data_IF_760453764844
#
_entry.id   IF_760453764844
#
_cell.length_a   1.000
_cell.length_b   1.000
_cell.length_c   1.000
_cell.angle_alpha   90.00
_cell.angle_beta   90.00
_cell.angle_gamma   90.00
#
_symmetry.space_group_name_H-M   'P 1'
#
loop_
_entity.id
_entity.type
_entity.pdbx_description
1 polymer ?
#
# COMPACT_ATOMS: atom_id res chain seq x y z
N UNK A 1 37.74 -30.54 4.30
CA UNK A 1 36.19 -30.31 4.66
C UNK A 1 36.09 -30.97 5.54
N UNK A 2 36.95 -32.25 5.90
CA UNK A 2 36.90 -33.24 7.51
C UNK A 2 36.99 -32.50 8.62
N UNK A 3 37.67 -30.97 8.89
CA UNK A 3 37.36 -30.50 10.02
C UNK A 3 36.19 -29.41 10.38
N UNK A 4 35.45 -29.50 8.92
CA UNK A 4 34.01 -28.51 9.41
C UNK A 4 32.89 -28.99 9.29
N UNK A 5 33.21 -30.93 8.86
CA UNK A 5 31.95 -31.19 9.40
C UNK A 5 31.23 -31.50 10.43
N UNK A 6 31.93 -31.76 11.20
CA UNK A 6 31.39 -31.62 13.09
C UNK A 6 30.52 -30.12 12.95
N UNK A 7 31.17 -29.31 12.37
CA UNK A 7 30.76 -27.90 13.24
C UNK A 7 29.18 -27.86 12.03
N UNK A 8 29.21 -27.87 10.70
CA UNK A 8 27.77 -27.97 10.03
C UNK A 8 27.16 -29.06 10.56
N UNK A 9 27.74 -30.34 11.21
CA UNK A 9 26.54 -31.12 11.48
C UNK A 9 25.73 -31.01 13.13
N UNK A 10 26.83 -29.88 13.69
CA UNK A 10 25.67 -29.21 14.81
C UNK A 10 25.08 -27.95 14.51
N UNK A 11 25.31 -27.03 13.62
CA UNK A 11 24.36 -26.55 13.16
C UNK A 11 22.88 -26.41 12.13
N UNK A 12 23.45 -27.58 11.65
CA UNK A 12 22.36 -27.84 10.15
C UNK A 12 21.65 -29.05 10.50
N UNK A 13 22.47 -30.46 11.52
CA UNK A 13 21.33 -31.70 11.56
C UNK A 13 20.85 -31.58 12.68
N UNK A 14 19.70 -32.02 12.94
CA UNK A 14 18.96 -32.64 14.15
C UNK A 14 19.52 -33.46 14.77
N UNK A 15 19.51 -32.74 16.70
CA UNK A 15 20.78 -33.24 17.17
C UNK A 15 19.95 -34.43 18.29
N UNK A 16 20.41 -35.29 18.75
CA UNK A 16 19.92 -36.18 19.75
C UNK A 16 18.87 -37.32 18.97
N UNK A 17 19.66 -37.83 17.84
CA UNK A 17 18.70 -39.05 17.16
C UNK A 17 18.66 -40.34 18.73
N UNK A 18 17.64 -40.67 18.44
CA UNK A 18 16.69 -41.89 18.93
C UNK A 18 16.78 -43.11 18.37
N UNK A 19 16.54 -44.44 18.74
CA UNK A 19 15.51 -45.27 18.04
C UNK A 19 14.22 -44.76 17.74
N UNK A 20 13.48 -45.46 16.50
CA UNK A 20 12.29 -45.25 15.61
C UNK A 20 11.59 -46.05 16.99
N UNK A 21 10.66 -45.40 17.51
CA UNK A 21 9.68 -46.45 18.30
C UNK A 21 9.18 -47.55 17.34
N UNK A 22 8.99 -48.77 17.77
CA UNK A 22 8.18 -49.61 17.55
C UNK A 22 6.84 -49.52 16.80
N UNK A 23 6.16 -48.35 17.50
CA UNK A 23 4.74 -48.31 16.83
C UNK A 23 4.92 -46.51 16.66
N UNK A 24 5.28 -46.15 16.01
CA UNK A 24 5.32 -44.49 15.97
C UNK A 24 3.96 -43.97 15.70
N UNK A 25 3.18 -43.00 16.47
CA UNK A 25 2.45 -42.57 16.07
C UNK A 25 2.08 -41.23 15.65
N UNK A 26 3.19 -40.74 14.62
CA UNK A 26 3.21 -39.83 14.29
C UNK A 26 4.63 -40.01 13.11
N UNK A 27 4.56 -40.15 11.65
CA UNK A 27 5.92 -40.16 10.75
C UNK A 27 6.13 -41.03 11.13
N UNK A 28 5.36 -42.11 10.43
CA UNK A 28 6.29 -43.48 10.74
C UNK A 28 7.53 -44.11 9.95
N UNK A 29 7.80 -42.71 8.91
CA UNK A 29 8.87 -43.30 7.64
C UNK A 29 10.36 -42.43 8.42
N UNK A 30 9.88 -41.63 9.36
CA UNK A 30 10.78 -40.46 9.57
C UNK A 30 12.29 -41.30 10.81
N UNK A 31 13.35 -40.19 10.99
CA UNK A 31 14.29 -40.25 12.06
C UNK A 31 13.38 -39.77 13.46
N UNK A 32 13.58 -40.04 14.05
CA UNK A 32 13.28 -39.72 16.06
C UNK A 32 14.33 -39.25 16.43
N UNK A 33 13.97 -38.18 17.48
CA UNK A 33 15.01 -37.09 18.22
C UNK A 33 14.50 -37.17 19.50
N UNK A 34 15.25 -36.88 20.90
CA UNK A 34 14.91 -36.30 21.51
C UNK A 34 15.01 -34.96 22.35
N UNK A 35 14.63 -33.99 23.10
CA UNK A 35 14.93 -32.54 23.26
C UNK A 35 16.93 -32.33 23.73
N UNK A 36 17.22 -31.91 23.52
CA UNK A 36 18.61 -31.22 24.37
C UNK A 36 19.31 -29.95 24.48
N UNK A 37 20.25 -29.71 24.93
CA UNK A 37 21.07 -28.45 24.81
C UNK A 37 21.85 -28.20 23.57
N UNK A 38 22.11 -28.91 22.75
CA UNK A 38 23.17 -28.65 21.93
C UNK A 38 21.91 -28.22 20.57
N UNK A 39 20.64 -28.60 20.80
CA UNK A 39 19.69 -27.44 19.80
C UNK A 39 19.70 -26.07 19.71
N UNK A 40 20.63 -25.61 20.68
CA UNK A 40 20.62 -24.16 21.01
C UNK A 40 21.70 -23.58 19.71
N UNK A 41 22.39 -24.48 18.86
CA UNK A 41 23.41 -23.97 17.73
C UNK A 41 22.94 -24.82 16.64
N UNK A 42 21.59 -25.27 16.77
CA UNK A 42 20.65 -25.03 15.31
C UNK A 42 19.89 -24.07 15.76
N UNK A 43 19.21 -23.42 16.17
CA UNK A 43 18.31 -22.33 16.38
C UNK A 43 19.16 -20.90 16.44
N UNK A 44 20.28 -21.19 16.83
CA UNK A 44 21.35 -19.93 16.47
C UNK A 44 21.56 -19.86 14.70
N UNK A 45 21.74 -21.05 14.03
CA UNK A 45 22.24 -21.40 12.82
C UNK A 45 20.71 -20.53 12.11
N UNK A 46 19.82 -21.01 12.33
CA UNK A 46 18.06 -20.86 11.85
C UNK A 46 18.01 -18.90 11.65
N UNK A 47 18.42 -18.80 13.03
CA UNK A 47 18.63 -17.15 13.17
C UNK A 47 19.09 -16.65 12.13
N UNK A 48 20.61 -17.05 11.60
CA UNK A 48 21.31 -17.14 10.69
C UNK A 48 20.70 -16.46 9.07
N UNK A 49 20.41 -18.14 8.74
CA UNK A 49 19.39 -18.06 7.85
C UNK A 49 18.26 -17.44 7.20
N UNK A 50 17.56 -17.15 8.19
CA UNK A 50 15.96 -16.66 8.44
C UNK A 50 16.53 -14.77 8.61
N UNK A 51 17.57 -14.57 8.82
CA UNK A 51 18.08 -13.35 8.79
C UNK A 51 18.40 -12.89 6.91
N UNK A 52 18.93 -13.58 6.39
CA UNK A 52 19.73 -13.99 5.08
C UNK A 52 18.29 -13.66 4.51
N UNK A 53 17.43 -14.97 4.55
CA UNK A 53 16.27 -15.33 3.68
C UNK A 53 15.17 -14.01 3.95
N UNK A 54 15.36 -13.09 4.84
CA UNK A 54 14.54 -12.24 4.99
C UNK A 54 15.18 -10.84 4.05
N UNK A 55 16.40 -10.35 4.07
CA UNK A 55 17.29 -9.86 3.30
C UNK A 55 16.63 -9.67 1.94
N UNK A 56 17.31 -11.16 1.45
CA UNK A 56 17.65 -11.54 -0.15
C UNK A 56 16.11 -11.40 -0.50
N UNK A 57 14.95 -11.94 0.33
CA UNK A 57 13.46 -11.51 -0.42
C UNK A 57 13.35 -10.27 -0.25
N UNK A 58 13.57 -9.43 0.63
CA UNK A 58 13.38 -8.21 0.58
C UNK A 58 14.22 -7.08 -0.31
N UNK A 59 15.19 -7.59 -0.71
CA UNK A 59 15.95 -6.36 -1.83
C UNK A 59 15.46 -6.96 -3.13
N UNK A 60 15.37 -8.43 -3.44
CA UNK A 60 15.43 -9.05 -4.54
C UNK A 60 14.22 -9.34 -4.98
N UNK A 61 13.26 -9.55 -4.46
CA UNK A 61 12.13 -9.81 -4.90
C UNK A 61 10.81 -8.59 -4.20
N UNK A 62 10.38 -8.11 -3.18
CA UNK A 62 9.62 -7.37 -3.30
C UNK A 62 9.75 -5.72 -3.32
N UNK A 63 11.41 -5.23 -3.04
CA UNK A 63 11.62 -4.06 -3.26
C UNK A 63 11.64 -3.69 -4.75
N UNK A 64 12.24 -4.57 -5.67
CA UNK A 64 12.07 -4.26 -6.98
C UNK A 64 10.53 -4.20 -7.74
N UNK A 65 10.17 -5.14 -7.47
CA UNK A 65 8.84 -5.46 -7.30
C UNK A 65 7.73 -4.13 -7.03
N UNK A 66 7.72 -3.82 -6.16
CA UNK A 66 6.95 -2.73 -5.76
C UNK A 66 7.57 -1.03 -5.78
N UNK A 67 8.95 -1.28 -6.37
CA UNK A 67 9.47 0.11 -6.94
C UNK A 67 9.04 0.44 -8.29
N UNK A 68 9.11 -0.79 -9.15
CA UNK A 68 8.67 -0.88 -10.47
C UNK A 68 7.44 -0.66 -10.57
N UNK A 69 6.34 -1.31 -9.88
CA UNK A 69 5.12 -0.74 -10.08
C UNK A 69 4.68 0.92 -9.47
N UNK A 70 5.08 1.45 -8.39
CA UNK A 70 4.73 2.07 -8.10
C UNK A 70 4.85 3.40 -8.53
N UNK A 71 6.63 3.05 -9.41
CA UNK A 71 7.21 4.08 -10.22
C UNK A 71 6.19 4.41 -11.83
N UNK A 72 5.68 2.99 -11.74
CA UNK A 72 5.11 2.77 -13.34
C UNK A 72 3.57 3.73 -13.01
N UNK A 73 3.36 3.46 -11.93
CA UNK A 73 1.83 4.40 -11.50
C UNK A 73 1.97 5.81 -10.83
N UNK A 74 3.03 6.37 -10.72
CA UNK A 74 3.23 7.42 -10.52
C UNK A 74 3.67 8.11 -11.82
N UNK A 75 4.04 7.84 -12.65
CA UNK A 75 4.68 8.52 -13.87
C UNK A 75 3.38 8.26 -14.87
N UNK A 76 2.57 7.40 -14.78
CA UNK A 76 1.57 7.68 -15.38
C UNK A 76 0.36 8.69 -14.70
N UNK A 77 0.35 8.62 -13.31
CA UNK A 77 -0.51 10.19 -12.53
C UNK A 77 0.84 11.08 -13.48
N UNK A 78 1.68 11.55 -13.21
CA UNK A 78 2.16 12.45 -14.04
C UNK A 78 1.70 12.94 -15.21
N UNK A 79 2.22 11.90 -16.32
CA UNK A 79 1.66 12.57 -17.53
C UNK A 79 0.00 12.52 -17.89
N UNK A 80 -0.26 12.40 -16.63
CA UNK A 80 -2.20 12.39 -16.88
C UNK A 80 -2.39 14.09 -16.20
N UNK A 81 -1.73 14.54 -15.35
CA UNK A 81 -1.50 15.65 -14.57
C UNK A 81 -1.23 16.79 -16.17
N UNK A 82 -0.02 16.48 -16.26
CA UNK A 82 0.45 17.13 -17.38
C UNK A 82 -0.89 17.17 -18.51
N UNK A 83 -0.95 16.25 -19.02
CA UNK A 83 -1.94 15.96 -20.25
C UNK A 83 -3.03 17.30 -19.81
N UNK A 84 -3.49 17.03 -18.47
CA UNK A 84 -5.03 17.61 -18.23
C UNK A 84 -4.35 19.11 -17.71
N UNK A 85 -3.51 19.80 -17.62
CA UNK A 85 -2.62 21.11 -17.58
C UNK A 85 -2.73 21.38 -19.22
N UNK A 86 -2.10 20.86 -19.86
CA UNK A 86 -2.12 21.10 -21.42
C UNK A 86 -3.64 21.42 -21.80
N UNK A 87 -4.21 20.75 -21.80
CA UNK A 87 -5.39 21.08 -21.92
C UNK A 87 -5.93 22.22 -21.28
N UNK A 88 -6.11 22.41 -20.21
CA UNK A 88 -6.57 23.72 -19.95
C UNK A 88 -6.40 24.64 -20.50
N UNK A 89 -4.72 24.89 -20.19
CA UNK A 89 -3.78 25.97 -21.02
C UNK A 89 -4.54 26.31 -22.36
N UNK A 90 -4.62 25.13 -23.29
CA UNK A 90 -5.10 25.02 -24.80
C UNK A 90 -6.35 25.55 -24.19
N UNK A 91 -7.73 25.06 -24.11
CA UNK A 91 -8.63 25.78 -23.52
C UNK A 91 -9.16 26.99 -23.20
N UNK A 92 -8.01 27.38 -22.46
CA UNK A 92 -8.16 28.51 -21.75
C UNK A 92 -7.35 29.92 -22.59
N UNK A 93 -6.61 29.36 -23.67
CA UNK A 93 -6.00 30.63 -24.68
C UNK A 93 -6.53 30.41 -25.99
N UNK A 94 -7.34 29.18 -26.27
CA UNK A 94 -8.79 29.49 -27.37
C UNK A 94 -10.12 30.31 -27.01
N UNK A 95 -10.15 29.98 -26.36
CA UNK A 95 -11.61 30.53 -25.57
C UNK A 95 -11.01 32.26 -25.10
N UNK A 96 -9.93 32.78 -24.91
CA UNK A 96 -9.78 34.01 -24.11
C UNK A 96 -9.06 34.38 -25.71
N UNK A 97 -8.83 34.17 -26.10
CA UNK A 97 -8.45 34.89 -27.59
C UNK A 97 -9.95 34.77 -28.60
N UNK A 98 -10.32 33.53 -28.59
CA UNK A 98 -11.90 33.90 -29.39
C UNK A 98 -12.27 34.88 -29.02
N UNK A 99 -12.63 34.96 -27.42
CA UNK A 99 -13.95 35.56 -27.01
C UNK A 99 -13.22 37.16 -27.06
N UNK A 100 -12.05 37.40 -26.69
CA UNK A 100 -11.15 38.44 -26.46
C UNK A 100 -11.45 39.06 -27.76
N UNK A 101 -11.01 38.73 -28.90
CA UNK A 101 -10.97 38.95 -30.43
C UNK A 101 -12.21 39.40 -30.82
N UNK A 102 -13.46 38.25 -30.82
CA UNK A 102 -14.83 38.31 -31.37
C UNK A 102 -15.58 39.85 -30.39
N UNK A 103 -15.36 39.63 -29.17
CA UNK A 103 -16.34 41.04 -28.38
C UNK A 103 -15.44 42.10 -28.93
N UNK A 104 -14.12 41.81 -29.12
CA UNK A 104 -13.29 43.59 -29.17
C UNK A 104 -13.38 43.89 -30.04
N UNK A 105 -13.43 43.33 -31.53
CA UNK A 105 -13.54 43.65 -33.14
C UNK A 105 -15.04 43.65 -33.22
N UNK A 106 -15.79 42.77 -32.96
CA UNK A 106 -17.19 43.20 -33.24
C UNK A 106 -17.87 44.41 -32.59
N UNK A 107 -17.55 44.63 -31.19
CA UNK A 107 -17.81 45.86 -30.47
C UNK A 107 -17.37 46.97 -30.80
N UNK A 108 -16.11 46.93 -30.64
CA UNK A 108 -15.32 48.14 -30.99
C UNK A 108 -15.77 48.39 -32.50
N UNK A 109 -15.45 47.76 -33.94
CA UNK A 109 -15.94 47.84 -34.94
C UNK A 109 -17.12 48.38 -35.28
N UNK A 110 -18.56 47.94 -34.59
CA UNK A 110 -19.51 47.99 -34.79
C UNK A 110 -20.26 49.29 -34.35
N UNK A 111 -19.78 49.76 -32.98
CA UNK A 111 -19.99 50.82 -31.93
C UNK A 111 -18.89 51.89 -32.99
N UNK A 112 -17.56 52.07 -33.24
CA UNK A 112 -17.04 52.73 -34.47
C UNK A 112 -17.38 53.34 -35.57
N UNK A 113 -17.89 52.33 -36.25
CA UNK A 113 -18.30 52.54 -37.39
C UNK A 113 -19.40 52.63 -37.67
N UNK A 114 -20.28 52.70 -36.66
CA UNK A 114 -21.94 53.13 -36.70
C UNK A 114 -22.11 53.90 -35.88
N UNK A 115 -21.71 54.63 -35.00
CA UNK A 115 -21.41 56.22 -34.47
C UNK A 115 -20.55 56.91 -34.70
N UNK A 116 -19.66 56.52 -35.62
CA UNK A 116 -18.24 57.58 -36.11
C UNK A 116 -18.93 58.01 -37.69
N UNK A 117 -19.75 56.79 -38.60
CA UNK A 117 -20.06 57.06 -39.97
C UNK A 117 -21.66 57.60 -40.06
N UNK A 118 -22.70 57.30 -38.83
CA UNK A 118 -23.70 57.86 -38.38
C UNK A 118 -23.14 59.49 -38.47
N UNK A 119 -22.63 59.93 -37.32
CA UNK A 119 -22.53 61.24 -37.02
C UNK A 119 -21.47 61.96 -37.76
N UNK A 120 -20.71 61.23 -38.79
CA UNK A 120 -20.00 62.13 -39.54
C UNK A 120 -20.91 62.26 -41.14
N UNK A 121 -21.82 61.10 -41.25
CA UNK A 121 -22.84 61.81 -42.36
C UNK A 121 -23.57 62.68 -42.17
N UNK A 122 -23.97 62.60 -41.22
CA UNK A 122 -25.43 63.50 -40.54
C UNK A 122 -25.03 65.15 -40.17
N UNK A 123 -23.90 65.26 -39.81
CA UNK A 123 -23.31 65.93 -39.67
C UNK A 123 -22.48 67.15 -41.23
N UNK A 124 -21.56 66.23 -41.74
CA UNK A 124 -21.54 66.41 -43.17
C UNK A 124 -22.27 66.99 -44.30
N UNK A 125 -23.49 66.10 -44.64
CA UNK A 125 -24.41 66.36 -45.43
C UNK A 125 -25.78 67.81 -44.62
N UNK A 126 -25.89 67.86 -43.78
CA UNK A 126 -26.32 69.07 -43.22
C UNK A 126 -25.65 70.50 -43.31
N UNK A 127 -24.59 70.25 -43.42
CA UNK A 127 -23.56 71.85 -43.50
C UNK A 127 -23.23 72.34 -44.78
N UNK A 128 -23.00 70.12 -45.71
CA UNK A 128 -22.76 70.95 -47.22
C UNK A 128 -23.80 71.59 -48.14
N UNK A 129 -25.46 71.15 -47.76
CA UNK A 129 -26.61 71.48 -48.33
C UNK A 129 -26.87 72.95 -48.47
N UNK A 130 -26.36 73.48 -47.17
CA UNK A 130 -26.88 75.14 -46.83
C UNK A 130 -25.99 75.85 -47.47
N UNK A 131 -24.73 75.79 -47.94
CA UNK A 131 -23.71 76.49 -48.21
C UNK A 131 -23.71 76.55 -49.86
N UNK A 132 -24.10 75.34 -50.52
CA UNK A 132 -24.17 74.80 -51.86
C UNK A 132 -24.99 75.82 -53.45
N UNK A 133 -25.66 76.22 -52.05
CA UNK A 133 -27.46 77.00 -53.24
C UNK A 133 -26.85 78.71 -53.69
N UNK A 134 -25.80 79.44 -53.60
CA UNK A 134 -25.57 80.45 -53.46
C UNK A 134 -24.28 81.26 -54.41
N UNK A 135 -23.56 79.76 -55.64
CA UNK A 135 -22.97 80.15 -56.82
C UNK A 135 -22.76 79.30 -57.51
N UNK A 136 -23.53 79.10 -58.57
CA UNK A 136 -23.16 77.65 -59.47
C UNK A 136 -24.21 78.05 -60.38
N UNK A 137 -24.85 78.84 -61.09
CA UNK A 137 -25.68 78.64 -62.49
C UNK A 137 -24.68 79.70 -63.51
N UNK A 138 -23.70 78.47 -64.23
CA UNK A 138 -23.90 79.10 -65.58
C UNK A 138 -23.03 78.18 -66.17
N UNK A 139 -23.99 76.83 -67.09
CA UNK A 139 -23.71 76.47 -68.02
C UNK A 139 -23.05 75.01 -68.35
N UNK A 140 -23.25 73.71 -68.30
CA UNK A 140 -23.38 72.89 -68.32
C UNK A 140 -24.06 71.65 -68.57
N UNK A 141 -25.39 72.17 -69.69
CA UNK A 141 -26.59 71.33 -70.02
C UNK A 141 -26.11 69.41 -70.06
N UNK A 142 -27.08 68.92 -69.97
CA UNK A 142 -27.44 67.73 -70.53
C UNK A 142 -26.55 66.36 -70.24
N UNK A 143 -27.08 65.31 -69.16
CA UNK A 143 -27.45 64.21 -69.25
C UNK A 143 -25.51 63.24 -69.99
N UNK A 144 -25.50 62.72 -68.56
CA UNK A 144 -24.46 61.26 -68.05
C UNK A 144 -24.23 60.61 -67.14
N UNK A 145 -23.92 61.54 -66.11
CA UNK A 145 -23.02 61.31 -64.26
C UNK A 145 -24.27 60.90 -63.70
N UNK A 146 -25.73 61.16 -63.33
CA UNK A 146 -26.33 61.43 -61.85
C UNK A 146 -26.89 60.03 -61.72
N UNK A 147 -27.14 59.29 -62.47
CA UNK A 147 -27.72 57.77 -62.19
C UNK A 147 -26.33 56.58 -62.64
N UNK A 148 -25.39 56.65 -63.43
CA UNK A 148 -24.45 55.74 -62.96
C UNK A 148 -24.02 55.71 -61.83
N UNK A 149 -23.04 57.00 -61.56
CA UNK A 149 -22.59 57.00 -60.09
C UNK A 149 -22.77 56.61 -58.87
N UNK A 150 -24.13 56.99 -58.64
CA UNK A 150 -24.34 56.88 -57.19
C UNK A 150 -24.71 55.74 -56.77
N UNK A 151 -25.50 54.57 -57.62
CA UNK A 151 -26.00 53.45 -56.99
C UNK A 151 -24.80 52.41 -57.30
N UNK A 152 -23.77 52.17 -58.20
CA UNK A 152 -22.64 51.65 -58.59
C UNK A 152 -21.83 51.51 -57.52
N UNK A 153 -21.52 52.73 -56.90
CA UNK A 153 -20.41 52.84 -56.00
C UNK A 153 -21.22 52.66 -54.58
N UNK A 154 -22.43 53.11 -53.63
CA UNK A 154 -22.71 52.82 -52.81
C UNK A 154 -22.91 51.14 -52.52
N UNK A 155 -23.32 50.56 -53.85
CA UNK A 155 -23.79 49.12 -53.67
C UNK A 155 -22.65 48.20 -53.57
N UNK A 156 -21.60 48.50 -54.26
CA UNK A 156 -20.54 47.88 -54.84
C UNK A 156 -19.59 48.04 -53.67
N UNK A 157 -19.66 49.07 -52.99
CA UNK A 157 -18.46 49.23 -51.74
C UNK A 157 -18.89 48.63 -50.37
N UNK A 158 -20.51 48.37 -50.69
CA UNK A 158 -20.90 48.30 -49.44
C UNK A 158 -21.21 46.72 -49.28
N UNK A 159 -21.15 46.12 -50.77
CA UNK A 159 -21.50 44.58 -50.50
C UNK A 159 -20.07 43.76 -50.66
N UNK A 160 -19.21 44.41 -51.40
CA UNK A 160 -17.90 44.01 -51.81
C UNK A 160 -16.89 44.28 -50.76
N UNK A 161 -17.16 45.20 -49.34
CA UNK A 161 -15.88 45.54 -48.75
C UNK A 161 -16.75 44.84 -47.68
N UNK A 162 -18.00 44.97 -47.10
CA UNK A 162 -18.67 44.18 -45.68
C UNK A 162 -18.52 43.56 -45.68
N UNK A 163 -19.23 42.47 -46.75
CA UNK A 163 -19.21 40.64 -47.06
C UNK A 163 -17.95 39.67 -47.39
N UNK A 164 -16.88 40.88 -48.55
CA UNK A 164 -15.53 40.18 -48.92
C UNK A 164 -14.93 40.36 -47.59
N UNK A 165 -14.35 41.34 -46.82
CA UNK A 165 -13.72 41.35 -45.39
C UNK A 165 -14.41 41.07 -44.10
N UNK A 166 -15.78 40.96 -44.22
CA UNK A 166 -16.19 40.09 -43.16
C UNK A 166 -16.04 38.56 -43.23
N UNK A 167 -16.40 37.96 -44.49
CA UNK A 167 -16.42 36.89 -44.52
C UNK A 167 -15.21 36.40 -44.47
N UNK A 168 -14.15 36.79 -45.08
CA UNK A 168 -12.51 36.45 -45.76
C UNK A 168 -11.80 36.81 -44.24
N UNK A 169 -12.03 37.63 -43.55
CA UNK A 169 -11.23 38.00 -42.72
C UNK A 169 -11.67 36.83 -41.35
N UNK A 170 -13.32 36.79 -41.41
CA UNK A 170 -13.85 35.73 -39.97
C UNK A 170 -13.52 34.44 -40.44
N UNK A 171 -13.44 33.96 -41.51
CA UNK A 171 -13.07 32.45 -42.38
C UNK A 171 -11.98 32.06 -42.01
N UNK A 172 -11.04 33.42 -42.84
CA UNK A 172 -10.01 33.07 -43.27
C UNK A 172 -9.42 32.59 -41.76
N UNK A 173 -9.51 33.86 -40.53
CA UNK A 173 -8.79 34.17 -39.36
C UNK A 173 -9.67 32.89 -38.44
N UNK A 174 -10.98 32.87 -38.37
CA UNK A 174 -11.21 31.89 -37.43
C UNK A 174 -10.85 30.40 -37.87
N UNK A 175 -10.48 29.81 -39.02
CA UNK A 175 -10.09 28.42 -39.24
C UNK A 175 -8.53 28.46 -39.14
N UNK A 176 -7.98 29.47 -39.53
CA UNK A 176 -6.10 29.83 -39.38
C UNK A 176 -6.07 29.73 -37.97
N UNK A 177 -6.69 30.28 -36.90
CA UNK A 177 -6.47 29.79 -35.68
C UNK A 177 -6.53 28.78 -35.14
N UNK A 178 -8.04 28.13 -35.33
CA UNK A 178 -8.69 26.99 -35.00
C UNK A 178 -7.83 25.81 -35.42
N UNK A 179 -7.53 25.85 -36.81
CA UNK A 179 -6.91 24.58 -37.21
C UNK A 179 -5.46 25.04 -37.11
N UNK A 180 -4.37 25.99 -37.07
CA UNK A 180 -3.06 25.98 -37.14
C UNK A 180 -2.78 26.02 -35.32
N UNK A 181 -3.91 26.11 -34.54
CA UNK A 181 -3.39 26.22 -33.11
C UNK A 181 -3.66 25.06 -32.71
N UNK A 182 -4.83 24.06 -33.08
CA UNK A 182 -5.64 22.70 -32.35
C UNK A 182 -3.98 22.19 -33.58
N UNK A 183 -3.34 21.94 -34.41
CA UNK A 183 -2.75 21.04 -34.96
C UNK A 183 -1.08 20.76 -34.33
N UNK A 184 -0.52 22.16 -33.68
CA UNK A 184 0.16 22.20 -33.09
C UNK A 184 0.06 21.83 -31.85
N UNK A 185 -0.83 22.29 -30.84
CA UNK A 185 -1.18 21.64 -29.14
C UNK A 185 -1.12 19.95 -29.23
N UNK A 186 -1.51 19.83 -30.23
CA UNK A 186 -2.13 18.35 -30.16
C UNK A 186 -0.61 17.35 -30.46
N UNK A 187 0.23 18.50 -31.12
CA UNK A 187 1.86 17.79 -31.53
C UNK A 187 2.38 18.07 -29.87
N UNK A 188 2.80 18.86 -29.09
CA UNK A 188 3.37 19.33 -28.22
C UNK A 188 2.69 17.78 -27.05
N UNK A 189 3.19 16.75 -27.19
CA UNK A 189 3.05 15.71 -26.09
C UNK A 189 4.08 15.93 -24.76
N UNK A 190 2.99 15.57 -23.62
CA UNK A 190 3.61 16.01 -22.43
C UNK A 190 4.66 15.44 -21.86
N UNK A 191 5.62 15.08 -23.02
CA UNK A 191 6.85 14.20 -23.06
C UNK A 191 7.75 14.62 -21.62
N UNK A 192 7.31 15.16 -20.71
CA UNK A 192 8.64 15.46 -19.93
C UNK A 192 8.13 15.97 -18.41
N UNK A 193 6.50 15.51 -17.89
CA UNK A 193 6.10 15.96 -16.75
C UNK A 193 6.74 14.76 -15.53
N UNK A 194 7.73 15.19 -14.74
CA UNK A 194 8.63 14.37 -13.62
C UNK A 194 7.83 14.44 -12.53
N UNK A 195 8.00 13.23 -11.59
CA UNK A 195 7.33 13.64 -10.37
C UNK A 195 8.27 14.50 -9.33
N UNK A 196 7.71 14.79 -8.80
CA UNK A 196 8.22 15.38 -7.36
C UNK A 196 8.88 14.98 -5.96
N UNK A 197 9.70 15.69 -5.91
CA UNK A 197 10.76 15.14 -4.99
C UNK A 197 9.94 14.76 -3.56
N UNK A 198 8.82 15.37 -3.22
CA UNK A 198 7.75 14.44 -1.73
C UNK A 198 7.30 13.28 -2.84
N UNK A 199 6.70 12.93 -3.89
CA UNK A 199 6.56 11.69 -4.24
C UNK A 199 7.26 10.70 -4.16
N UNK A 200 8.49 10.71 -4.74
CA UNK A 200 9.54 10.04 -4.85
C UNK A 200 9.71 9.61 -3.50
N UNK A 201 9.76 10.59 -2.47
CA UNK A 201 9.92 10.26 -1.03
C UNK A 201 8.97 9.00 -0.49
N UNK A 202 7.72 9.20 -0.53
CA UNK A 202 6.67 8.62 -0.33
C UNK A 202 6.23 7.24 -1.22
N UNK A 203 6.92 7.27 -1.72
CA UNK A 203 6.95 6.55 -3.16
C UNK A 203 8.05 4.95 -2.58
N UNK A 204 9.50 5.52 -2.29
CA UNK A 204 10.46 5.29 -1.57
C UNK A 204 10.59 4.65 0.07
N UNK A 205 9.22 5.41 0.90
CA UNK A 205 8.73 4.73 2.04
C UNK A 205 7.54 3.84 1.83
N UNK A 206 6.95 3.74 0.81
CA UNK A 206 5.92 2.76 0.73
C UNK A 206 6.79 1.81 0.16
N UNK A 207 7.70 1.32 -0.95
CA UNK A 207 8.82 0.28 -1.08
C UNK A 207 9.09 -0.19 0.00
N UNK A 208 9.76 0.37 1.11
CA UNK A 208 10.48 -0.54 2.00
C UNK A 208 9.32 -1.02 3.11
N UNK A 209 8.27 -0.46 3.45
CA UNK A 209 7.26 -0.57 4.07
C UNK A 209 6.50 -2.01 3.34
N UNK A 210 6.45 -2.18 2.04
CA UNK A 210 6.17 -2.84 0.99
C UNK A 210 6.65 -4.23 1.23
N UNK A 211 8.08 -4.09 1.19
CA UNK A 211 8.87 -4.71 1.43
C UNK A 211 9.11 -5.79 2.51
N UNK A 212 8.87 -4.94 3.94
CA UNK A 212 8.58 -5.62 5.30
C UNK A 212 7.73 -6.67 5.46
N UNK A 213 6.13 -6.17 4.78
CA UNK A 213 5.36 -6.83 4.89
C UNK A 213 5.10 -8.16 4.23
N UNK A 214 6.12 -7.87 3.12
CA UNK A 214 6.15 -8.92 1.99
C UNK A 214 6.46 -9.77 2.68
N UNK A 215 8.13 -10.10 3.62
CA UNK A 215 8.56 -10.56 4.57
C UNK A 215 7.62 -11.09 5.26
N UNK A 216 7.32 -10.98 6.26
CA UNK A 216 6.31 -11.37 7.38
C UNK A 216 5.02 -12.11 6.01
N UNK A 217 4.15 -11.82 5.27
CA UNK A 217 3.57 -12.40 4.56
C UNK A 217 3.92 -14.07 3.96
N UNK A 218 5.47 -13.65 3.30
CA UNK A 218 6.29 -14.52 3.05
C UNK A 218 5.94 -15.88 4.28
N UNK A 219 6.98 -15.34 4.94
CA UNK A 219 7.28 -16.37 6.39
C UNK A 219 5.81 -17.39 7.10
N UNK A 220 4.80 -16.13 7.42
CA UNK A 220 3.95 -16.83 7.97
C UNK A 220 3.00 -18.12 7.14
N UNK A 221 3.01 -17.69 5.91
CA UNK A 221 2.80 -18.62 4.77
C UNK A 221 3.08 -20.03 4.43
N UNK A 222 4.98 -20.20 4.46
CA UNK A 222 5.18 -21.27 4.73
C UNK A 222 5.03 -21.79 6.18
N UNK A 223 5.49 -20.77 7.15
CA UNK A 223 5.27 -21.85 8.72
C UNK A 223 4.28 -22.12 8.77
N UNK A 224 3.02 -21.59 8.41
CA UNK A 224 1.58 -22.27 8.61
C UNK A 224 1.21 -23.50 8.02
N UNK A 225 1.87 -23.52 6.71
CA UNK A 225 1.54 -24.87 5.62
C UNK A 225 2.27 -25.58 5.93
N UNK A 226 3.61 -25.77 6.94
CA UNK A 226 4.44 -26.64 7.31
C UNK A 226 4.03 -27.04 8.60
N UNK A 227 3.17 -26.15 9.40
CA UNK A 227 2.97 -26.61 10.52
C UNK A 227 1.33 -27.38 10.24
N UNK A 228 0.72 -26.74 9.34
CA UNK A 228 -0.52 -27.61 8.78
C UNK A 228 -0.03 -29.09 8.91
N UNK A 229 0.89 -29.06 7.84
CA UNK A 229 1.75 -30.60 7.43
C UNK A 229 1.99 -31.42 8.57
N UNK A 230 2.80 -30.86 9.69
CA UNK A 230 2.79 -31.40 11.11
C UNK A 230 1.75 -31.37 11.97
N UNK A 231 1.03 -31.12 11.87
CA UNK A 231 -0.17 -31.09 12.75
C UNK A 231 -1.35 -32.13 12.58
N UNK A 232 -1.69 -32.10 10.98
CA UNK A 232 -2.55 -33.13 9.96
C UNK A 232 -1.45 -34.85 10.18
N UNK A 233 -0.34 -34.83 10.49
CA UNK A 233 0.56 -36.28 11.10
C UNK A 233 0.43 -36.56 12.50
N UNK A 234 0.31 -35.62 13.30
CA UNK A 234 0.34 -35.97 14.38
C UNK A 234 -1.44 -36.68 14.91
N UNK A 235 -1.11 -37.46 16.09
CA UNK A 235 -2.58 -38.38 16.61
C UNK A 235 -2.96 -36.77 17.61
N UNK A 236 -3.73 -35.67 17.01
CA UNK A 236 -4.07 -34.26 17.22
C UNK A 236 -5.31 -34.15 16.99
N UNK A 237 -6.25 -33.37 17.13
CA UNK A 237 -7.28 -32.84 16.67
C UNK A 237 -7.31 -31.12 16.86
N UNK A 238 -7.83 -30.67 15.85
CA UNK A 238 -7.94 -29.11 16.29
C UNK A 238 -8.87 -28.54 17.27
N UNK A 239 -10.13 -29.39 16.95
CA UNK A 239 -11.31 -29.04 17.67
C UNK A 239 -11.59 -30.11 19.00
N UNK A 240 -10.71 -31.01 19.17
CA UNK A 240 -10.37 -31.46 20.38
C UNK A 240 -9.42 -31.24 21.43
N UNK A 241 -9.28 -30.65 22.00
CA UNK A 241 -8.43 -29.89 23.16
C UNK A 241 -7.23 -30.96 23.88
N UNK A 242 -8.54 -32.38 24.19
CA UNK A 242 -7.76 -33.15 25.15
C UNK A 242 -6.64 -34.18 24.23
N UNK A 243 -7.12 -34.46 22.87
CA UNK A 243 -5.82 -35.56 22.16
C UNK A 243 -5.07 -35.26 22.18
N UNK A 244 -4.05 -33.75 22.47
CA UNK A 244 -3.17 -33.24 22.44
C UNK A 244 -2.26 -33.71 23.66
N UNK A 245 -2.81 -34.01 24.22
CA UNK A 245 -2.11 -34.98 25.44
C UNK A 245 -1.74 -36.02 26.12
N UNK A 246 -2.76 -36.83 24.96
CA UNK A 246 -3.11 -38.07 25.35
C UNK A 246 -1.39 -38.97 25.19
N UNK A 247 -1.10 -39.69 26.02
CA UNK A 247 0.69 -40.66 26.04
C UNK A 247 1.57 -39.62 26.14
N UNK A 248 0.99 -38.94 26.94
CA UNK A 248 2.22 -37.91 27.73
C UNK A 248 2.85 -38.51 28.19
N UNK A 249 4.07 -38.22 28.29
CA UNK A 249 5.74 -37.52 27.80
C UNK A 249 5.51 -37.81 26.66
N UNK A 250 5.18 -36.62 25.80
CA UNK A 250 5.91 -37.11 23.91
C UNK A 250 7.12 -37.13 23.76
N UNK A 251 8.21 -38.30 24.09
CA UNK A 251 9.74 -37.76 24.67
C UNK A 251 10.36 -38.36 23.29
N UNK A 252 9.69 -38.77 22.19
CA UNK A 252 10.14 -39.16 20.42
C UNK A 252 9.50 -38.03 19.66
N UNK A 253 10.57 -37.10 19.48
CA UNK A 253 9.87 -36.36 18.47
C UNK A 253 10.34 -36.70 17.00
N UNK A 254 9.09 -36.48 16.42
CA UNK A 254 9.54 -36.99 14.67
C UNK A 254 10.38 -35.53 13.90
N UNK A 255 11.50 -36.35 13.26
CA UNK A 255 12.13 -35.32 12.58
C UNK A 255 11.49 -33.02 12.42
N UNK A 256 10.05 -33.95 11.72
CA UNK A 256 9.44 -32.55 10.93
C UNK A 256 8.95 -31.57 11.96
N UNK A 257 8.52 -32.46 12.87
CA UNK A 257 7.90 -31.73 14.22
C UNK A 257 9.16 -30.87 15.31
N UNK A 258 10.16 -31.69 15.47
CA UNK A 258 11.47 -30.97 16.11
C UNK A 258 12.00 -29.94 15.21
N UNK A 259 12.17 -29.73 13.82
CA UNK A 259 12.76 -29.39 13.25
C UNK A 259 11.45 -28.38 12.91
N UNK A 260 10.30 -28.26 13.34
CA UNK A 260 9.37 -27.06 13.25
C UNK A 260 9.29 -26.22 14.39
N UNK A 261 9.63 -27.25 15.61
CA UNK A 261 9.77 -26.33 16.90
C UNK A 261 11.15 -25.21 16.35
N UNK A 262 11.92 -25.93 16.22
CA UNK A 262 12.84 -25.18 16.44
C UNK A 262 13.52 -24.03 15.66
N UNK A 263 12.98 -24.08 14.34
CA UNK A 263 12.66 -22.78 13.55
C UNK A 263 11.75 -22.18 14.01
N UNK A 264 10.50 -22.31 14.26
CA UNK A 264 9.82 -21.52 15.10
C UNK A 264 10.63 -20.57 16.35
N UNK A 265 11.17 -21.07 17.08
CA UNK A 265 12.18 -20.76 18.31
C UNK A 265 13.10 -19.99 17.50
N UNK A 266 13.75 -19.92 16.59
CA UNK A 266 14.94 -19.58 15.81
C UNK A 266 14.33 -18.02 15.39
N UNK A 267 12.59 -18.06 14.77
CA UNK A 267 11.97 -16.80 14.42
C UNK A 267 11.04 -15.62 15.12
N UNK A 268 11.06 -16.26 16.39
CA UNK A 268 10.92 -15.62 17.64
C UNK A 268 12.27 -14.90 18.05
N UNK A 269 13.04 -15.72 18.49
CA UNK A 269 14.46 -14.73 19.05
C UNK A 269 14.81 -13.74 17.67
N UNK A 270 14.78 -14.26 16.76
CA UNK A 270 15.25 -13.52 15.05
C UNK A 270 13.92 -12.03 15.61
N UNK A 271 13.28 -11.90 15.78
CA UNK A 271 12.27 -11.04 15.72
C UNK A 271 12.45 -9.93 17.30
N UNK A 272 13.08 -10.75 18.37
CA UNK A 272 13.42 -9.53 19.46
C UNK A 272 14.72 -8.88 18.84
N UNK A 273 15.58 -9.15 18.14
CA UNK A 273 16.88 -8.40 17.19
C UNK A 273 16.43 -7.23 16.46
N UNK A 274 15.05 -7.63 15.64
CA UNK A 274 14.85 -6.74 14.41
C UNK A 274 13.95 -5.76 15.46
N UNK A 275 12.91 -6.36 16.35
CA UNK A 275 11.98 -5.17 17.46
C UNK A 275 13.22 -3.94 18.12
N UNK A 276 14.30 -4.35 18.61
CA UNK A 276 14.92 -3.79 18.82
C UNK A 276 16.22 -2.78 17.59
N UNK A 277 16.21 -2.76 16.16
CA UNK A 277 16.77 -2.62 15.28
C UNK A 277 15.48 -1.45 14.64
N UNK A 278 14.66 -2.05 14.95
CA UNK A 278 13.48 -0.79 14.31
C UNK A 278 13.00 0.05 14.90
N UNK A 279 12.74 1.23 14.52
CA UNK A 279 12.34 2.28 15.11
C UNK A 279 11.49 2.06 16.17
N UNK A 280 10.95 2.87 17.02
CA UNK A 280 10.39 2.37 18.65
C UNK A 280 9.01 2.82 18.08
N UNK A 281 7.88 1.82 18.24
CA UNK A 281 6.57 2.42 17.85
C UNK A 281 5.75 2.16 19.27
N UNK A 282 4.55 3.15 19.43
CA UNK A 282 3.83 3.27 20.78
C UNK A 282 3.52 1.59 21.37
N UNK A 283 3.62 0.73 20.66
CA UNK A 283 3.30 -0.63 21.32
C UNK A 283 4.77 -1.49 21.90
N UNK A 284 5.67 -0.99 21.69
CA UNK A 284 6.93 -1.79 21.30
C UNK A 284 6.80 -2.68 23.11
N UNK A 285 6.39 -1.73 23.77
CA UNK A 285 7.15 -2.96 25.17
C UNK A 285 5.63 -4.21 24.91
N UNK A 286 4.70 -3.67 24.71
CA UNK A 286 3.72 -4.89 24.65
C UNK A 286 4.08 -5.89 24.06
N UNK A 287 4.76 -5.50 22.67
CA UNK A 287 5.36 -6.58 21.41
C UNK A 287 6.72 -6.83 22.38
N UNK A 288 8.08 -6.36 22.95
CA UNK A 288 8.61 -6.93 23.70
C UNK A 288 8.00 -7.96 24.57
N UNK A 289 6.83 -7.98 25.62
CA UNK A 289 6.59 -8.50 26.39
C UNK A 289 6.22 -9.90 26.03
N UNK A 290 5.23 -9.41 24.89
CA UNK A 290 4.89 -10.95 23.84
C UNK A 290 5.62 -11.68 23.55
N UNK A 291 7.12 -11.31 23.13
CA UNK A 291 8.11 -11.67 22.68
C UNK A 291 9.05 -13.19 23.68
N UNK A 292 9.09 -12.43 24.67
CA UNK A 292 9.83 -12.61 25.46
C UNK A 292 8.53 -13.82 26.38
N UNK A 293 7.51 -13.63 26.84
CA UNK A 293 6.65 -14.83 27.35
C UNK A 293 6.22 -15.63 25.83
N UNK A 294 6.31 -15.26 24.63
CA UNK A 294 6.00 -16.78 23.58
C UNK A 294 7.90 -17.51 23.34
N UNK A 295 9.06 -16.61 23.61
CA UNK A 295 10.00 -17.64 23.51
C UNK A 295 10.29 -18.30 25.16
N UNK A 296 9.27 -17.80 25.97
CA UNK A 296 9.69 -18.69 27.51
C UNK A 296 8.47 -19.86 27.13
N UNK A 297 7.62 -19.50 26.72
CA UNK A 297 7.06 -20.93 26.44
C UNK A 297 7.16 -21.49 25.98
N UNK A 298 7.67 -21.48 24.71
CA UNK A 298 8.50 -22.62 23.80
C UNK A 298 9.60 -23.48 24.18
N UNK A 299 10.42 -22.65 24.69
CA UNK A 299 11.40 -23.35 25.40
C UNK A 299 10.86 -24.28 26.89
N UNK A 300 9.54 -23.62 27.47
CA UNK A 300 9.50 -24.59 28.63
C UNK A 300 8.80 -25.46 28.07
N UNK A 301 7.62 -25.80 27.06
CA UNK A 301 6.88 -26.47 26.26
C UNK A 301 7.96 -27.79 25.57
N UNK A 302 9.23 -27.02 24.82
CA UNK A 302 10.33 -27.76 24.26
C UNK A 302 11.23 -29.05 25.35
N UNK A 303 11.41 -27.90 26.33
CA UNK A 303 11.67 -29.17 27.49
C UNK A 303 11.23 -30.26 28.39
N UNK A 304 10.08 -29.38 28.10
CA UNK A 304 8.98 -30.18 29.17
C UNK A 304 7.59 -31.45 28.70
N UNK A 305 8.45 -31.74 26.93
CA UNK A 305 7.60 -32.26 26.11
C UNK A 305 6.25 -32.11 26.08
N UNK A 306 5.88 -30.64 25.91
CA UNK A 306 4.53 -30.59 25.61
C UNK A 306 4.64 -30.17 24.14
N UNK A 307 5.09 -30.75 23.42
CA UNK A 307 5.93 -30.21 21.91
C UNK A 307 4.33 -30.92 20.96
N UNK A 308 3.15 -31.25 21.31
CA UNK A 308 1.68 -31.99 20.53
C UNK A 308 1.65 -30.39 20.85
N UNK A 309 0.99 -29.70 22.19
CA UNK A 309 0.25 -28.42 22.62
C UNK A 309 0.96 -27.27 22.17
N UNK A 310 2.08 -27.26 22.42
CA UNK A 310 2.72 -25.84 21.41
C UNK A 310 2.97 -25.97 20.07
N UNK A 311 2.61 -27.32 19.36
CA UNK A 311 2.50 -27.44 17.65
C UNK A 311 1.22 -26.62 16.99
N UNK A 312 -0.26 -26.62 18.21
CA UNK A 312 -1.04 -26.29 17.83
C UNK A 312 -1.30 -25.50 18.17
N UNK A 313 -0.77 -24.52 19.53
CA UNK A 313 -0.50 -23.30 20.00
C UNK A 313 0.25 -22.18 18.88
N UNK A 314 1.08 -22.92 17.85
CA UNK A 314 1.91 -22.33 16.87
C UNK A 314 0.77 -22.46 15.73
N UNK A 315 0.32 -23.31 15.24
CA UNK A 315 -0.57 -23.36 14.18
C UNK A 315 -1.48 -22.21 14.42
N UNK A 316 -2.25 -22.18 15.20
CA UNK A 316 -3.18 -20.82 15.33
C UNK A 316 -2.80 -20.09 15.56
N UNK A 317 -1.48 -19.42 16.16
CA UNK A 317 -1.19 -18.08 15.96
C UNK A 317 -0.62 -17.86 14.89
N UNK A 318 -0.21 -18.88 13.96
CA UNK A 318 0.26 -18.28 12.11
C UNK A 318 -0.58 -17.89 11.48
N UNK A 319 -1.49 -18.36 11.57
CA UNK A 319 -3.13 -18.19 10.91
C UNK A 319 -3.45 -16.77 10.48
N UNK A 320 -3.45 -16.19 11.57
CA UNK A 320 -4.02 -14.53 11.28
C UNK A 320 -3.12 -13.49 10.51
N UNK A 321 -1.30 -13.95 10.96
CA UNK A 321 -0.55 -13.19 10.89
C UNK A 321 -0.48 -13.01 9.50
N UNK A 322 -0.82 -14.25 8.37
CA UNK A 322 -1.31 -14.02 6.92
C UNK A 322 -1.54 -12.59 6.68
N UNK A 323 -2.63 -12.52 7.30
CA UNK A 323 -3.97 -11.33 6.33
C UNK A 323 -3.57 -9.94 6.93
N UNK A 324 -2.85 -9.70 8.09
CA UNK A 324 -2.53 -8.51 8.10
C UNK A 324 -1.38 -7.60 7.12
N UNK A 325 -0.16 -8.49 7.21
CA UNK A 325 0.65 -8.31 6.28
C UNK A 325 -0.13 -8.28 5.01
N UNK A 326 -0.85 -8.96 4.45
CA UNK A 326 -0.79 -8.77 3.23
C UNK A 326 -2.28 -7.15 3.02
N UNK A 327 -3.18 -7.24 3.80
CA UNK A 327 -3.97 -6.03 3.61
C UNK A 327 -2.72 -5.08 3.87
N UNK A 328 -1.81 -4.95 4.77
CA UNK A 328 -0.89 -3.38 4.26
C UNK A 328 -0.35 -3.40 3.03
N UNK A 329 0.10 -4.86 2.29
CA UNK A 329 0.90 -4.61 1.33
C UNK A 329 -0.07 -4.07 -0.12
N UNK A 330 -1.34 -4.71 -0.07
CA UNK A 330 -2.15 -4.06 -0.60
C UNK A 330 -2.89 -2.50 -0.43
N UNK A 331 -2.25 -2.08 0.43
CA UNK A 331 -2.70 -0.23 0.74
C UNK A 331 -1.27 0.07 0.07
N UNK A 332 -0.38 -0.40 0.08
CA UNK A 332 1.09 0.30 -0.15
C UNK A 332 1.06 0.31 -1.13
N UNK A 333 0.70 -0.62 -2.81
CA UNK A 333 0.67 -0.63 -3.71
C UNK A 333 -0.71 -0.35 -4.32
N UNK A 334 -1.35 0.55 -3.90
CA UNK A 334 -2.77 1.64 -3.88
C UNK A 334 -3.53 0.63 -4.67
N UNK A 335 -3.71 -0.34 -4.33
CA UNK A 335 -4.97 -1.92 -4.96
C UNK A 335 -6.14 -0.64 -4.31
N UNK A 336 -7.37 -1.29 -4.94
CA UNK A 336 -8.53 -0.66 -4.36
C UNK A 336 -9.01 -0.94 -3.21
N UNK A 337 -9.51 0.19 -2.35
CA UNK A 337 -9.62 -0.38 -0.94
C UNK A 337 -10.58 -1.26 -0.60
N UNK A 338 -11.62 -1.50 -1.58
CA UNK A 338 -12.56 -2.36 -1.13
C UNK A 338 -11.69 -3.82 -1.21
N UNK A 339 -10.91 -4.07 -1.67
CA UNK A 339 -10.28 -5.12 -1.44
C UNK A 339 -8.77 -5.27 -0.13
N UNK A 340 -9.02 -3.97 0.06
CA UNK A 340 -8.06 -3.49 1.37
C UNK A 340 -9.01 -3.58 2.40
N UNK A 341 -9.87 -3.46 2.18
CA UNK A 341 -11.19 -3.40 3.55
C UNK A 341 -11.72 -4.99 3.48
N UNK A 342 -11.78 -5.60 2.39
CA UNK A 342 -12.02 -7.15 2.57
C UNK A 342 -10.96 -7.55 3.21
N UNK A 343 -9.86 -7.89 2.86
CA UNK A 343 -8.76 -8.77 3.49
C UNK A 343 -8.61 -8.46 5.06
N UNK A 344 -8.52 -6.94 5.47
CA UNK A 344 -8.55 -6.58 6.81
C UNK A 344 -9.96 -6.67 7.47
N UNK A 345 -10.76 -7.06 6.87
CA UNK A 345 -12.25 -7.93 7.40
C UNK A 345 -11.90 -9.08 7.90
N UNK A 346 -11.60 -9.65 6.76
CA UNK A 346 -11.31 -11.28 6.87
C UNK A 346 -9.74 -11.72 7.68
N UNK A 347 -9.06 -10.55 7.99
CA UNK A 347 -7.65 -10.84 9.16
C UNK A 347 -8.55 -10.88 10.08
N UNK A 348 -9.66 -9.45 10.61
CA UNK A 348 -10.37 -9.81 11.92
C UNK A 348 -11.07 -10.78 12.43
N UNK A 349 -11.43 -11.00 11.52
CA UNK A 349 -12.75 -12.73 11.83
C UNK A 349 -11.62 -14.02 12.29
N UNK A 350 -10.58 -14.23 11.32
CA UNK A 350 -9.81 -15.14 11.39
C UNK A 350 -8.89 -14.84 12.56
N UNK A 351 -8.42 -13.52 13.23
CA UNK A 351 -8.42 -13.14 14.61
C UNK A 351 -9.00 -13.56 15.68
N UNK A 352 -10.45 -13.27 15.96
CA UNK A 352 -11.45 -13.91 16.98
C UNK A 352 -11.02 -15.11 17.15
N UNK A 353 -11.82 -15.78 15.96
CA UNK A 353 -11.56 -17.18 15.55
C UNK A 353 -10.43 -18.18 16.00
N UNK A 354 -9.03 -17.96 16.24
CA UNK A 354 -7.51 -18.62 16.39
C UNK A 354 -7.49 -18.16 17.65
N UNK A 355 -7.81 -16.87 17.77
CA UNK A 355 -7.13 -15.75 19.47
C UNK A 355 -8.55 -16.39 20.10
N UNK A 356 -9.36 -15.69 20.39
CA UNK A 356 -10.34 -15.62 21.20
C UNK A 356 -11.38 -16.62 21.04
N UNK A 357 -11.13 -17.80 20.49
CA UNK A 357 -12.31 -19.05 20.67
C UNK A 357 -11.52 -20.36 20.55
N UNK A 358 -10.27 -21.02 19.51
CA UNK A 358 -9.86 -21.91 19.63
C UNK A 358 -8.64 -21.55 20.91
N UNK A 359 -7.62 -20.44 20.76
CA UNK A 359 -6.38 -20.59 21.57
C UNK A 359 -6.96 -20.50 23.10
N UNK A 360 -8.49 -19.72 23.53
CA UNK A 360 -8.82 -20.21 24.58
C UNK A 360 -9.29 -21.66 25.45
N UNK A 361 -9.93 -22.36 24.30
CA UNK A 361 -10.23 -23.81 24.19
C UNK A 361 -8.63 -24.85 24.36
N UNK A 362 -7.41 -24.10 23.91
CA UNK A 362 -6.50 -24.76 24.26
C UNK A 362 -5.73 -24.38 25.23
N UNK A 363 -6.00 -23.21 26.03
CA UNK A 363 -5.75 -22.73 27.58
C UNK A 363 -6.18 -23.35 28.17
N UNK A 364 -7.48 -23.54 28.18
CA UNK A 364 -8.89 -24.04 28.99
C UNK A 364 -8.93 -25.72 29.10
N UNK A 365 -8.05 -26.05 28.26
CA UNK A 365 -7.76 -27.46 28.15
C UNK A 365 -5.98 -28.02 29.25
N UNK A 366 -5.60 -27.18 28.93
CA UNK A 366 -3.74 -26.71 29.65
C UNK A 366 -4.38 -26.72 31.04
N UNK A 367 -4.87 -26.11 31.04
CA UNK A 367 -5.52 -25.82 33.00
C UNK A 367 -6.31 -26.81 33.42
N UNK A 368 -7.04 -27.57 32.62
CA UNK A 368 -8.10 -28.45 33.65
C UNK A 368 -7.80 -29.76 33.34
N UNK A 369 -6.59 -30.65 32.45
CA UNK A 369 -6.30 -31.84 32.65
C UNK A 369 -5.77 -32.78 33.15
N UNK A 370 -6.83 -33.60 33.57
CA UNK A 370 -6.47 -34.22 35.09
C UNK A 370 -5.79 -35.48 34.85
N UNK A 371 -5.14 -35.62 33.60
CA UNK A 371 -4.75 -36.90 33.07
C UNK A 371 -3.32 -36.70 33.65
N UNK A 372 -2.63 -35.76 33.48
CA UNK A 372 -1.19 -35.02 33.29
C UNK A 372 -0.65 -35.28 34.83
N UNK A 373 0.27 -36.58 34.66
CA UNK A 373 0.87 -36.58 35.71
C UNK A 373 2.20 -35.82 36.25
N UNK A 374 1.55 -34.61 37.46
CA UNK A 374 2.16 -33.83 37.77
C UNK A 374 3.26 -34.22 38.81
N UNK A 375 4.23 -34.76 38.39
CA UNK A 375 5.88 -35.13 39.18
C UNK A 375 7.13 -34.77 38.22
N UNK A 376 8.17 -34.69 39.50
CA UNK A 376 9.45 -34.55 38.41
C UNK A 376 9.94 -36.12 38.67
N UNK A 377 9.90 -36.36 37.54
CA UNK A 377 10.65 -37.77 37.57
C UNK A 377 11.07 -37.56 35.86
N UNK A 378 12.72 -37.19 36.31
CA UNK A 378 13.79 -37.16 35.37
C UNK A 378 14.25 -38.57 34.23
N UNK A 379 13.79 -39.55 34.89
CA UNK A 379 14.23 -40.78 34.35
C UNK A 379 13.36 -41.09 33.61
N UNK A 380 12.19 -41.06 33.45
CA UNK A 380 11.17 -41.32 33.21
C UNK A 380 10.06 -40.62 32.08
N UNK A 381 11.24 -39.17 32.14
CA UNK A 381 11.06 -37.82 31.08
C UNK A 381 9.72 -36.84 31.63
N UNK A 382 9.78 -37.09 32.64
CA UNK A 382 8.41 -36.22 33.34
C UNK A 382 9.05 -35.11 34.22
N UNK A 383 8.99 -33.47 33.10
CA UNK A 383 9.74 -32.65 33.82
C UNK A 383 9.00 -31.60 34.75
N UNK A 384 7.43 -32.33 34.32
CA UNK A 384 6.99 -30.63 35.25
C UNK A 384 6.18 -31.37 36.37
N UNK A 385 6.91 -30.00 37.76
CA UNK A 385 6.09 -30.27 38.47
C UNK A 385 4.63 -28.97 38.31
N UNK A 386 3.78 -29.40 40.07
CA UNK A 386 2.50 -28.48 39.65
C UNK A 386 3.43 -27.12 40.05
N UNK A 387 4.21 -26.58 40.52
CA UNK A 387 4.59 -25.11 40.19
C UNK A 387 5.09 -24.54 38.26
N UNK A 388 5.21 -25.39 38.52
CA UNK A 388 6.03 -25.20 36.92
C UNK A 388 4.78 -25.14 35.35
N UNK A 389 4.22 -26.59 36.07
CA UNK A 389 1.92 -26.01 34.81
C UNK A 389 1.74 -25.06 35.32
N UNK A 390 1.68 -24.92 36.70
CA UNK A 390 1.03 -23.23 37.05
C UNK A 390 1.43 -21.69 36.48
N UNK A 391 2.62 -21.72 35.82
CA UNK A 391 3.52 -20.73 35.66
C UNK A 391 3.63 -20.86 34.45
N UNK A 392 3.39 -22.14 33.63
CA UNK A 392 3.11 -22.46 31.94
C UNK A 392 1.35 -21.82 31.77
N UNK A 393 0.64 -22.06 32.22
CA UNK A 393 -0.62 -22.07 31.97
C UNK A 393 -0.55 -20.64 31.90
N UNK A 394 -0.37 -19.95 33.43
CA UNK A 394 -0.31 -18.53 33.76
C UNK A 394 0.74 -17.18 33.00
N UNK A 395 1.47 -18.37 32.02
CA UNK A 395 1.54 -17.69 30.80
C UNK A 395 1.33 -17.30 29.57
N UNK A 396 0.19 -18.63 29.42
CA UNK A 396 -0.59 -18.87 28.07
C UNK A 396 -1.67 -18.17 28.55
N UNK A 397 -2.09 -17.67 30.05
CA UNK A 397 -3.42 -16.44 29.91
C UNK A 397 -2.81 -15.17 29.81
N UNK A 398 -1.42 -14.72 30.56
CA UNK A 398 -0.85 -13.42 29.95
C UNK A 398 -0.58 -13.00 28.35
N UNK A 399 -0.42 -13.95 27.77
CA UNK A 399 -0.57 -14.09 26.30
C UNK A 399 -1.98 -13.88 25.78
N UNK A 400 -3.25 -14.30 26.52
CA UNK A 400 -4.53 -13.91 25.95
C UNK A 400 -4.52 -12.98 26.33
N UNK A 401 -4.24 -11.98 27.03
CA UNK A 401 -4.73 -10.94 27.71
C UNK A 401 -4.38 -9.99 26.65
N UNK A 402 -2.84 -10.50 26.43
CA UNK A 402 -1.80 -9.15 25.47
C UNK A 402 -2.28 -8.97 23.95
N UNK A 403 -2.99 -10.68 23.94
CA UNK A 403 -4.36 -10.59 22.37
C UNK A 403 -5.61 -9.79 22.19
N UNK A 404 -6.45 -9.91 23.58
CA UNK A 404 -7.38 -9.20 23.79
C UNK A 404 -7.40 -7.61 23.66
N UNK A 405 -6.23 -7.19 24.42
CA UNK A 405 -5.57 -5.67 24.44
C UNK A 405 -5.64 -5.59 22.53
N UNK A 406 -4.50 -5.97 22.11
CA UNK A 406 -4.82 -6.18 20.48
C UNK A 406 -6.05 -5.95 19.38
N UNK A 407 -6.48 -6.93 20.11
CA UNK A 407 -7.91 -7.16 19.11
C UNK A 407 -9.10 -6.12 19.55
N UNK A 408 -8.90 -5.28 20.90
CA UNK A 408 -9.70 -3.85 21.45
C UNK A 408 -9.09 -2.85 20.15
N UNK A 409 -7.91 -3.05 20.11
CA UNK A 409 -7.26 -2.02 18.96
C UNK A 409 -7.88 -2.01 17.55
N UNK A 410 -7.89 -3.24 17.22
CA UNK A 410 -8.46 -3.67 15.70
C UNK A 410 -9.70 -3.28 15.77
N UNK A 411 -10.40 -3.74 16.63
CA UNK A 411 -11.98 -3.37 16.67
C UNK A 411 -12.06 -1.97 16.34
N UNK A 412 -11.61 -0.93 17.01
CA UNK A 412 -11.22 0.27 17.44
C UNK A 412 -10.80 1.23 15.28
N UNK A 413 -10.03 -0.09 15.14
CA UNK A 413 -9.62 0.84 14.22
C UNK A 413 -10.80 0.22 12.91
N UNK A 414 -11.60 -1.14 13.04
CA UNK A 414 -12.83 -0.75 11.79
C UNK A 414 -13.86 -0.16 12.36
N UNK A 415 -13.83 -0.01 13.49
CA UNK A 415 -15.34 1.27 13.72
C UNK A 415 -14.61 2.63 12.91
N UNK A 416 -13.72 3.19 12.76
CA UNK A 416 -13.24 3.66 12.24
C UNK A 416 -12.92 4.15 10.81
N UNK A 417 -13.21 2.76 9.77
CA UNK A 417 -13.09 2.29 8.97
C UNK A 417 -14.52 2.89 8.06
N UNK A 418 -15.35 1.92 9.51
CA UNK A 418 -17.04 2.24 9.05
C UNK A 418 -17.56 3.42 9.40
N UNK A 419 -17.27 4.54 9.99
CA UNK A 419 -16.61 5.99 9.99
C UNK A 419 -16.95 6.73 9.02
N UNK A 420 -15.90 5.64 7.54
CA UNK A 420 -15.34 6.60 6.87
C UNK A 420 -14.09 7.44 7.06
N UNK A 421 -13.73 7.45 8.15
CA UNK A 421 -12.07 8.40 8.43
C UNK A 421 -10.69 7.00 7.71
N UNK A 422 -11.27 6.11 7.02
CA UNK A 422 -10.54 4.95 6.64
C UNK A 422 -9.63 4.69 7.99
N UNK A 423 -8.58 3.33 7.02
CA UNK A 423 -7.61 2.34 8.33
C UNK A 423 -6.19 3.04 8.75
N UNK A 424 -6.52 4.44 9.38
CA UNK A 424 -4.89 4.69 9.86
C UNK A 424 -4.36 3.56 11.17
N UNK A 425 -3.30 3.93 10.93
CA UNK A 425 -2.42 2.83 11.85
C UNK A 425 -2.03 3.73 13.24
N UNK A 426 -2.92 3.10 14.10
CA UNK A 426 -2.82 3.97 15.40
C UNK A 426 -1.33 3.98 16.31
N UNK A 427 -0.71 2.85 15.57
CA UNK A 427 0.71 2.55 16.53
C UNK A 427 1.78 2.86 16.14
N UNK A 428 1.67 3.38 14.64
CA UNK A 428 2.88 3.87 13.94
C UNK A 428 3.12 5.43 14.36
N UNK A 429 4.09 5.47 14.84
CA UNK A 429 4.63 6.61 14.92
C UNK A 429 4.97 7.48 13.53
N UNK A 430 4.39 8.34 13.32
CA UNK A 430 4.58 9.09 11.99
C UNK A 430 5.66 9.41 12.17
N UNK A 431 6.97 8.96 11.65
CA UNK A 431 7.85 9.92 11.66
C UNK A 431 7.75 11.16 11.06
N UNK A 432 8.07 12.68 12.07
CA UNK A 432 7.66 13.75 12.10
C UNK A 432 7.54 14.54 11.02
N UNK A 433 6.85 15.33 10.15
CA UNK A 433 6.64 15.44 8.82
C UNK A 433 8.48 16.80 9.19
N UNK A 434 9.19 16.30 7.62
CA UNK A 434 10.20 16.86 7.88
C UNK A 434 9.94 18.63 7.35
N UNK A 435 9.87 19.72 8.30
CA UNK A 435 9.57 20.79 8.43
C UNK A 435 10.17 21.64 7.30
N UNK A 436 10.70 20.93 6.49
CA UNK A 436 11.43 22.07 5.29
C UNK A 436 10.81 23.13 4.63
N UNK A 437 9.49 23.24 5.09
CA UNK A 437 8.97 24.84 4.22
C UNK A 437 9.02 25.97 5.11
N UNK A 438 9.80 25.80 6.10
CA UNK A 438 10.10 27.17 6.85
C UNK A 438 11.79 27.44 6.29
N UNK A 439 12.20 27.83 5.24
CA UNK A 439 14.01 28.15 4.71
C UNK A 439 14.09 28.48 3.28
N UNK A 440 12.53 29.20 2.81
CA UNK A 440 12.94 30.42 1.39
C UNK A 440 12.07 30.92 1.49
N UNK A 441 11.89 32.05 2.65
CA UNK A 441 11.33 33.39 2.61
C UNK A 441 12.36 34.63 3.43
N UNK A 442 13.38 34.58 3.19
CA UNK A 442 14.06 35.88 3.93
C UNK A 442 15.23 35.47 2.91
N UNK A 443 15.83 36.23 1.88
CA UNK A 443 16.75 37.20 1.42
C UNK A 443 16.49 37.30 -0.11
N UNK A 444 16.32 38.75 0.23
CA UNK A 444 16.71 39.51 -1.16
C UNK A 444 15.81 39.52 -2.68
#
# INVERSE_FOLDING_TARGET
MDRLTPFVDLLFKLQYPIPTPEQPDSFPNSNYYSTGKLDVFAIAAYIAVMAILRDVLRLWVFEPFARWKLMRDLNAKALARASKQADHTANGRTNGKANGHDNGHTNGHANGYTNGHANGHANGHANGHANGYANGHTNGHANGHTNGHANGHANGYANGHTNGYANGHANGHANGIANGNSGNAAKRSPRSAKPTRKELKQVHRSVLRFAEQGWFATYYTFSWCYGLYVHVNLPTELLDPKAVWIGYPHIALAGPLKFYYLIQTASYLHQIFILNAEARRKDHWQMMTHHVITVALLFTSYFTNFTRVGCLILLLMDWCDIFLPLAKMMRYINIKQIYTDATFGFFMVSWLISRHCLFIVVVHSTITQEYLPLMLDRERGYYLSKPAHAGFSAMLVALEILQAIWFWMICRVAWRVVMGVGATDERSDEEVEDNDSEGQSKEN
#
